data_IF_018705458067
#
_entry.id   IF_018705458067
#
_cell.length_a   1.000
_cell.length_b   1.000
_cell.length_c   1.000
_cell.angle_alpha   90.00
_cell.angle_beta   90.00
_cell.angle_gamma   90.00
#
_symmetry.space_group_name_H-M   'P 1'
#
loop_
_entity.id
_entity.type
_entity.pdbx_description
1 polymer ?
#
# COMPACT_ATOMS: atom_id res chain seq x y z
N UNK A 1 4.58 20.01 29.87
CA UNK A 1 5.79 20.06 28.81
C UNK A 1 4.90 19.96 27.30
N UNK A 2 4.64 20.88 26.89
CA UNK A 2 3.78 21.56 25.81
C UNK A 2 5.10 20.98 24.85
N UNK A 3 5.22 19.35 23.67
CA UNK A 3 5.66 19.80 23.16
C UNK A 3 5.40 20.56 22.03
N UNK A 4 5.36 21.04 20.91
CA UNK A 4 5.11 21.81 19.99
C UNK A 4 4.98 21.21 18.33
N UNK A 5 4.28 20.52 18.29
CA UNK A 5 3.96 20.14 16.63
C UNK A 5 4.93 20.37 15.89
N UNK A 6 5.73 21.58 16.12
CA UNK A 6 6.79 21.86 14.74
C UNK A 6 7.70 20.73 15.16
N UNK A 7 7.99 20.45 16.26
CA UNK A 7 9.45 19.67 16.43
C UNK A 7 8.99 18.21 16.01
N UNK A 8 7.86 17.60 15.51
CA UNK A 8 7.48 16.56 15.78
C UNK A 8 7.32 16.53 13.68
N UNK A 9 7.28 17.77 13.33
CA UNK A 9 7.08 17.36 12.10
C UNK A 9 8.72 17.78 11.54
N UNK A 10 9.65 18.61 12.26
CA UNK A 10 10.94 18.60 11.76
C UNK A 10 11.78 16.86 12.08
N UNK A 11 11.21 16.31 12.78
CA UNK A 11 11.75 15.04 12.60
C UNK A 11 11.25 14.17 11.95
N UNK A 12 9.89 14.03 11.28
CA UNK A 12 9.59 13.66 10.44
C UNK A 12 10.19 13.96 8.98
N UNK A 13 10.35 15.00 8.93
CA UNK A 13 11.08 15.65 7.41
C UNK A 13 12.68 15.06 7.17
N UNK A 14 12.91 15.03 8.55
CA UNK A 14 14.52 14.93 8.63
C UNK A 14 15.12 12.87 8.61
N UNK A 15 13.95 12.46 8.38
CA UNK A 15 14.70 11.02 8.34
C UNK A 15 13.48 10.11 7.55
N UNK A 16 13.93 10.28 5.95
CA UNK A 16 13.42 8.69 5.20
C UNK A 16 13.80 7.95 5.51
N UNK A 17 12.37 7.04 5.40
CA UNK A 17 12.59 5.27 5.88
C UNK A 17 13.58 4.78 5.16
N UNK A 18 14.63 4.26 4.89
CA UNK A 18 15.45 3.55 3.93
C UNK A 18 15.33 1.99 4.18
N UNK A 19 14.99 1.07 5.30
CA UNK A 19 15.32 0.01 5.19
C UNK A 19 13.75 -0.23 6.21
N UNK A 20 12.89 -0.83 5.87
CA UNK A 20 11.62 -1.21 6.55
C UNK A 20 12.82 -2.96 6.82
N UNK A 21 12.53 -3.30 8.14
CA UNK A 21 12.71 -4.95 8.29
C UNK A 21 11.59 -5.87 9.41
N UNK A 22 11.29 -7.16 9.19
CA UNK A 22 10.58 -7.88 10.39
C UNK A 22 11.44 -9.23 10.39
N UNK A 23 11.56 -9.11 11.45
CA UNK A 23 12.92 -10.57 12.32
C UNK A 23 12.22 -11.40 13.29
N UNK A 24 11.70 -12.55 12.90
CA UNK A 24 11.19 -14.09 13.90
C UNK A 24 9.88 -13.10 13.72
N UNK A 25 8.76 -12.32 13.05
CA UNK A 25 7.56 -12.15 13.51
C UNK A 25 6.97 -13.12 13.48
N UNK A 26 5.96 -13.32 14.86
CA UNK A 26 5.08 -14.15 15.22
C UNK A 26 3.49 -13.37 15.33
N UNK A 27 2.64 -14.02 14.86
CA UNK A 27 1.23 -13.29 15.29
C UNK A 27 0.19 -14.13 14.76
N UNK A 28 -0.90 -14.27 15.66
CA UNK A 28 -2.27 -14.96 15.79
C UNK A 28 -3.25 -13.88 15.73
N UNK A 29 -4.59 -14.13 14.96
CA UNK A 29 -5.17 -12.96 15.49
C UNK A 29 -5.85 -13.69 16.75
N UNK A 30 -6.40 -12.31 17.01
CA UNK A 30 -7.78 -12.39 18.75
C UNK A 30 -8.71 -13.44 18.40
N UNK A 31 -8.64 -14.24 19.32
CA UNK A 31 -9.50 -15.51 19.74
C UNK A 31 -9.25 -16.82 18.54
N UNK A 32 -8.06 -16.56 17.80
CA UNK A 32 -7.60 -17.97 17.17
C UNK A 32 -6.70 -18.57 17.96
N UNK A 33 -6.27 -19.93 18.08
CA UNK A 33 -5.39 -21.08 18.52
C UNK A 33 -4.07 -20.93 17.96
N UNK A 34 -4.00 -20.85 16.60
CA UNK A 34 -3.09 -20.97 15.67
C UNK A 34 -2.52 -19.46 15.25
N UNK A 35 -1.65 -19.16 15.08
CA UNK A 35 -0.62 -18.00 14.59
C UNK A 35 -0.31 -18.22 12.94
N UNK A 36 -0.94 -17.13 12.65
CA UNK A 36 -0.84 -17.00 10.85
C UNK A 36 0.64 -17.13 10.56
N UNK A 37 1.06 -15.76 11.01
CA UNK A 37 2.53 -15.76 11.34
C UNK A 37 3.30 -16.71 12.05
N UNK A 38 4.87 -17.42 11.93
CA UNK A 38 5.21 -18.36 12.26
C UNK A 38 6.55 -17.92 12.71
N UNK A 39 7.29 -17.73 11.74
CA UNK A 39 8.44 -17.02 11.18
C UNK A 39 8.55 -16.61 10.50
N UNK A 40 8.08 -14.82 10.20
CA UNK A 40 8.23 -14.09 9.06
C UNK A 40 9.34 -12.87 9.37
N UNK A 41 10.20 -13.56 8.60
CA UNK A 41 11.39 -12.59 7.84
C UNK A 41 11.70 -11.55 6.93
N UNK A 42 12.11 -10.57 6.55
CA UNK A 42 12.01 -9.84 5.49
C UNK A 42 12.43 -8.74 5.38
N UNK A 43 13.69 -7.92 4.52
CA UNK A 43 13.86 -6.80 4.25
C UNK A 43 13.60 -6.61 3.30
N UNK A 44 13.62 -4.68 3.13
CA UNK A 44 13.25 -4.18 2.31
C UNK A 44 14.58 -2.79 1.91
N UNK A 45 15.43 -2.70 1.69
CA UNK A 45 16.18 -2.11 1.50
C UNK A 45 16.06 -0.35 0.71
N UNK A 46 16.67 0.49 0.60
CA UNK A 46 16.27 2.00 -0.19
C UNK A 46 16.13 1.62 -1.51
N UNK A 47 14.93 2.02 -1.59
CA UNK A 47 14.04 1.73 -3.08
C UNK A 47 14.04 0.36 -3.80
N UNK A 48 14.14 -0.21 -3.27
CA UNK A 48 13.77 -1.78 -3.63
C UNK A 48 12.09 -1.75 -3.67
N UNK A 49 12.35 -2.92 -4.86
CA UNK A 49 10.76 -3.63 -5.57
C UNK A 49 10.80 -4.88 -4.54
N UNK A 50 9.79 -4.94 -3.87
CA UNK A 50 9.79 -6.45 -3.05
C UNK A 50 8.03 -6.70 -3.72
N UNK A 51 8.55 -8.31 -4.48
CA UNK A 51 6.84 -8.89 -4.15
C UNK A 51 7.30 -9.96 -3.15
N UNK A 52 5.66 -10.03 -2.29
CA UNK A 52 5.29 -10.99 -1.84
C UNK A 52 4.13 -11.89 -2.31
N UNK A 53 4.94 -13.05 -2.40
CA UNK A 53 4.00 -14.39 -3.18
C UNK A 53 3.32 -15.61 -2.62
N UNK A 54 2.65 -15.80 -2.73
CA UNK A 54 2.03 -17.41 -1.96
C UNK A 54 0.30 -17.27 -1.84
N UNK A 55 -0.17 -18.54 -1.53
CA UNK A 55 -1.49 -19.04 -1.47
C UNK A 55 -1.61 -17.93 -1.10
N UNK A 56 -3.52 -18.22 -0.90
CA UNK A 56 -4.35 -17.29 -0.61
C UNK A 56 -4.42 -18.15 1.20
N UNK A 57 -4.64 -16.94 1.78
CA UNK A 57 -4.94 -17.28 3.41
C UNK A 57 -3.35 -17.83 4.04
N UNK A 58 -2.52 -17.79 3.44
CA UNK A 58 -0.69 -17.45 4.17
C UNK A 58 -0.25 -16.80 4.71
N UNK A 59 -1.17 -15.41 4.96
CA UNK A 59 -0.60 -14.57 6.01
C UNK A 59 0.00 -13.15 5.08
N UNK A 60 0.39 -13.04 3.87
CA UNK A 60 0.35 -12.26 3.23
C UNK A 60 0.38 -10.51 3.45
N UNK A 61 -0.78 -10.21 3.33
CA UNK A 61 -2.26 -9.45 3.75
C UNK A 61 -1.67 -9.12 5.26
N UNK A 62 -1.62 -10.64 6.35
CA UNK A 62 -1.23 -10.25 7.56
C UNK A 62 -0.02 -9.40 7.88
N UNK A 63 0.88 -9.80 7.33
CA UNK A 63 2.08 -9.00 7.11
C UNK A 63 2.25 -7.96 7.15
N UNK A 64 1.89 -7.24 5.78
CA UNK A 64 1.25 -6.03 5.33
C UNK A 64 0.67 -5.04 6.02
N UNK A 65 -0.43 -5.97 6.55
CA UNK A 65 -1.29 -4.85 8.16
C UNK A 65 -0.13 -4.58 8.96
N UNK A 66 0.83 -5.67 9.27
CA UNK A 66 1.51 -5.61 10.79
C UNK A 66 2.86 -4.46 10.35
N UNK A 67 3.32 -4.57 9.30
CA UNK A 67 3.92 -3.39 8.50
C UNK A 67 3.19 -2.29 8.80
N UNK A 68 1.90 -1.79 8.43
CA UNK A 68 1.36 -0.81 8.43
C UNK A 68 0.83 -0.40 9.86
N UNK A 69 1.39 -1.29 11.02
CA UNK A 69 1.19 -0.90 12.03
C UNK A 69 -0.62 -0.70 12.91
N UNK A 70 -0.88 -1.97 11.96
CA UNK A 70 -3.17 -2.10 12.25
C UNK A 70 -2.44 -3.19 13.34
N UNK A 71 -2.09 -3.89 13.80
CA UNK A 71 -2.08 -4.79 14.70
C UNK A 71 -0.86 -4.70 15.52
N UNK A 72 -1.22 -4.20 16.81
CA UNK A 72 -0.17 -3.39 17.79
C UNK A 72 0.26 -5.11 18.36
N UNK A 73 -0.11 -5.64 18.62
CA UNK A 73 -0.05 -6.97 19.19
C UNK A 73 0.89 -8.47 18.30
N UNK A 74 2.02 -8.57 18.25
CA UNK A 74 2.98 -9.63 18.03
C UNK A 74 4.34 -9.65 18.27
N UNK A 75 4.59 -10.97 18.28
CA UNK A 75 5.74 -11.39 18.94
C UNK A 75 7.14 -11.18 17.91
N UNK A 76 8.27 -10.99 18.03
CA UNK A 76 9.57 -10.16 17.23
C UNK A 76 9.69 -9.15 16.61
N UNK A 77 10.15 -8.43 15.66
CA UNK A 77 10.74 -7.10 15.70
C UNK A 77 10.58 -6.84 14.16
N UNK A 78 9.54 -5.54 14.15
CA UNK A 78 9.45 -4.65 13.16
C UNK A 78 9.76 -3.66 12.98
N UNK A 79 11.10 -3.49 12.40
CA UNK A 79 12.31 -2.36 12.54
C UNK A 79 11.59 -1.08 11.35
N UNK A 80 11.79 0.33 11.69
CA UNK A 80 12.06 0.90 10.60
C UNK A 80 13.19 2.11 11.11
N UNK A 81 14.41 1.93 9.74
CA UNK A 81 15.33 2.18 10.18
C UNK A 81 15.68 2.14 11.56
N UNK A 82 15.78 1.18 11.67
CA UNK A 82 16.58 -0.24 13.10
C UNK A 82 15.46 0.24 14.44
N UNK A 83 14.08 1.44 14.27
CA UNK A 83 13.20 1.58 15.35
C UNK A 83 12.35 0.71 15.12
N UNK A 84 11.41 0.50 16.10
CA UNK A 84 9.99 -0.63 16.39
C UNK A 84 9.16 0.30 15.98
N UNK A 85 8.20 -0.39 14.91
CA UNK A 85 7.38 -0.06 14.39
C UNK A 85 6.27 0.59 14.98
N UNK A 86 6.35 -0.11 16.05
CA UNK A 86 4.94 -0.77 17.35
C UNK A 86 5.17 1.15 18.16
N UNK A 87 6.36 1.38 18.16
CA UNK A 87 6.92 2.86 19.02
C UNK A 87 6.64 4.23 18.23
N UNK A 88 6.32 3.71 16.94
CA UNK A 88 6.96 5.31 16.04
C UNK A 88 4.95 5.83 16.14
N UNK A 89 5.10 7.07 16.08
CA UNK A 89 3.56 7.97 15.93
C UNK A 89 3.36 7.59 14.60
N UNK A 90 1.54 6.88 14.96
CA UNK A 90 1.03 6.48 14.30
C UNK A 90 0.77 7.70 12.84
N UNK A 91 0.36 8.73 12.87
CA UNK A 91 -0.08 9.49 11.95
C UNK A 91 1.19 9.97 11.23
N UNK A 92 2.76 10.64 11.87
CA UNK A 92 3.84 10.31 11.17
C UNK A 92 4.23 9.34 10.40
N UNK A 93 3.67 8.07 11.00
CA UNK A 93 3.81 6.29 9.58
C UNK A 93 3.19 6.76 8.86
N UNK A 94 1.46 6.67 8.94
CA UNK A 94 1.21 7.04 7.85
C UNK A 94 0.92 8.08 7.00
N UNK A 95 1.46 9.24 7.31
CA UNK A 95 2.07 10.15 5.97
C UNK A 95 3.42 9.90 5.51
N UNK A 96 3.99 8.72 5.97
CA UNK A 96 5.59 8.11 4.68
C UNK A 96 5.15 6.75 4.25
N UNK A 97 4.01 5.81 4.54
CA UNK A 97 3.78 5.06 4.51
C UNK A 97 2.60 4.67 3.72
N UNK A 98 2.24 4.95 2.42
CA UNK A 98 1.09 4.72 1.88
C UNK A 98 0.47 2.54 1.94
N UNK A 99 -0.65 2.32 2.27
CA UNK A 99 -1.41 1.39 2.44
C UNK A 99 -2.51 0.93 1.03
N UNK A 100 -2.56 0.29 0.38
CA UNK A 100 -3.29 0.07 -0.58
C UNK A 100 -4.18 -1.32 -0.23
N UNK A 101 -5.35 -1.95 0.32
CA UNK A 101 -5.82 -2.90 0.54
C UNK A 101 -6.57 -3.85 -1.25
N UNK A 102 -6.65 -4.76 -1.01
CA UNK A 102 -7.28 -5.32 -1.90
C UNK A 102 -8.83 -5.07 -2.63
N UNK A 103 -9.33 -3.75 -1.82
CA UNK A 103 -10.70 -3.62 -1.76
C UNK A 103 -10.46 -2.12 -0.98
N UNK A 104 -10.41 -1.17 -2.01
CA UNK A 104 -10.49 0.55 -1.66
C UNK A 104 -11.50 1.04 -0.98
N UNK A 105 -11.83 1.56 0.09
CA UNK A 105 -12.75 2.27 0.61
C UNK A 105 -13.01 3.58 -0.11
N UNK A 106 -14.16 3.56 -0.05
CA UNK A 106 -14.86 4.74 -0.90
C UNK A 106 -16.18 5.52 -0.03
N UNK A 107 -15.63 6.70 -0.57
CA UNK A 107 -16.73 7.56 0.48
C UNK A 107 -17.96 8.40 -0.60
N UNK A 108 -18.84 8.29 0.11
CA UNK A 108 -20.26 8.96 -0.74
C UNK A 108 -19.75 10.46 -0.62
N UNK A 109 -19.33 10.50 -2.18
CA UNK A 109 -18.50 11.92 -2.39
C UNK A 109 -17.92 11.90 -4.08
N UNK A 110 -18.05 13.15 -4.54
CA UNK A 110 -16.73 13.57 -5.43
C UNK A 110 -16.11 12.36 -6.04
N UNK A 111 -15.50 12.03 -7.14
CA UNK A 111 -14.38 11.03 -7.45
C UNK A 111 -13.14 12.24 -7.31
N UNK A 112 -13.16 13.26 -7.40
CA UNK A 112 -12.12 14.57 -6.76
C UNK A 112 -12.24 13.90 -5.18
N UNK A 113 -12.81 14.33 -4.85
CA UNK A 113 -12.67 14.01 -3.21
C UNK A 113 -12.19 12.69 -2.68
N UNK A 114 -12.70 11.68 -3.69
CA UNK A 114 -12.27 10.54 -2.93
C UNK A 114 -10.86 10.19 -3.55
N UNK A 115 -10.00 10.81 -4.39
CA UNK A 115 -8.75 10.60 -4.92
C UNK A 115 -8.31 12.00 -3.71
N UNK A 116 -8.18 13.29 -3.29
CA UNK A 116 -7.67 14.27 -2.64
C UNK A 116 -8.20 13.89 -1.41
N UNK A 117 -8.67 13.31 -0.72
CA UNK A 117 -9.42 13.05 0.70
C UNK A 117 -9.36 14.63 1.08
N UNK A 118 -10.40 15.36 0.27
CA UNK A 118 -10.27 17.07 0.71
C UNK A 118 -9.17 17.58 1.33
N UNK A 119 -7.77 17.49 0.64
CA UNK A 119 -6.61 17.72 0.82
C UNK A 119 -6.49 18.54 -0.68
N UNK A 120 -5.88 20.07 -0.61
CA UNK A 120 -5.76 20.58 -2.15
C UNK A 120 -4.86 20.20 -2.83
N UNK A 121 -4.42 19.96 -4.27
CA UNK A 121 -3.51 19.55 -5.07
C UNK A 121 -3.79 20.30 -6.39
N UNK A 122 -2.26 20.74 -6.99
CA UNK A 122 -2.20 21.01 -7.98
C UNK A 122 -3.50 20.15 -9.12
N UNK A 123 -4.05 20.97 -10.25
CA UNK A 123 -4.47 20.32 -11.07
C UNK A 123 -3.30 18.99 -11.61
N UNK A 124 -2.54 19.98 -12.42
CA UNK A 124 -1.25 18.76 -12.75
C UNK A 124 -1.06 17.49 -12.43
N UNK A 125 -0.62 17.89 -10.90
CA UNK A 125 -0.70 16.75 -9.88
C UNK A 125 -1.79 15.86 -9.99
N UNK A 126 -2.77 16.00 -9.38
CA UNK A 126 -4.30 15.22 -9.67
C UNK A 126 -4.50 14.51 -11.22
N UNK A 127 -4.11 15.37 -12.49
CA UNK A 127 -4.23 14.48 -13.49
C UNK A 127 -3.34 13.64 -13.56
N UNK A 128 -1.70 13.62 -13.28
CA UNK A 128 -0.99 12.56 -13.11
C UNK A 128 -1.25 11.40 -12.68
N UNK A 129 -1.86 12.07 -11.41
CA UNK A 129 -2.18 10.58 -10.37
C UNK A 129 -3.36 9.91 -10.98
N UNK A 130 -4.26 10.51 -11.82
CA UNK A 130 -5.47 9.73 -12.48
C UNK A 130 -4.96 8.89 -13.59
N UNK A 131 -4.09 9.61 -14.33
CA UNK A 131 -3.51 8.90 -15.27
C UNK A 131 -2.57 7.58 -15.10
N UNK A 132 -1.94 8.20 -13.88
CA UNK A 132 -1.05 6.55 -13.28
C UNK A 132 -1.51 5.39 -12.78
N UNK A 133 -2.73 6.09 -12.33
CA UNK A 133 -4.11 4.61 -11.94
C UNK A 133 -4.52 4.15 -13.52
N UNK A 134 -4.39 4.59 -14.69
CA UNK A 134 -5.41 3.88 -15.66
C UNK A 134 -6.81 4.87 -16.02
N UNK A 135 -7.31 6.06 -15.18
CA UNK A 135 -8.25 6.14 -15.04
C UNK A 135 -8.97 7.21 -15.95
N UNK A 136 -8.02 7.86 -16.98
CA UNK A 136 -8.12 9.40 -18.04
C UNK A 136 -9.35 9.27 -18.52
N UNK A 137 -9.58 7.63 -19.54
CA UNK A 137 -10.46 7.61 -20.56
C UNK A 137 -11.79 7.91 -19.62
N UNK A 138 -11.75 6.81 -18.47
CA UNK A 138 -13.05 6.80 -18.09
C UNK A 138 -13.68 8.55 -17.32
N UNK A 139 -12.70 8.78 -16.67
CA UNK A 139 -13.42 10.08 -16.18
C UNK A 139 -13.48 11.16 -17.08
N UNK A 140 -12.64 10.96 -18.41
CA UNK A 140 -13.42 12.18 -19.69
C UNK A 140 -15.03 11.56 -20.17
N UNK A 141 -15.15 10.54 -20.23
CA UNK A 141 -16.23 9.79 -20.60
C UNK A 141 -18.17 9.81 -19.27
N UNK A 142 -17.36 10.28 -18.18
CA UNK A 142 -18.64 11.05 -17.26
C UNK A 142 -18.97 12.42 -17.52
N UNK A 143 -20.14 12.68 -17.53
CA UNK A 143 -21.04 13.95 -17.65
C UNK A 143 -20.66 15.04 -16.69
N UNK A 144 -19.97 14.35 -15.43
CA UNK A 144 -19.36 15.32 -14.61
C UNK A 144 -17.92 15.18 -14.62
N UNK A 145 -17.11 14.59 -15.14
CA UNK A 145 -16.04 14.36 -15.15
C UNK A 145 -15.40 13.93 -13.65
N UNK A 146 -14.29 14.69 -12.81
CA UNK A 146 -14.37 14.49 -11.53
C UNK A 146 -15.37 14.80 -10.03
N UNK A 147 -16.20 15.66 -11.03
CA UNK A 147 -17.12 16.11 -9.85
C UNK A 147 -18.10 15.10 -9.72
N UNK A 148 -18.36 13.91 -10.83
CA UNK A 148 -19.41 13.02 -10.62
C UNK A 148 -19.23 11.93 -9.08
N UNK A 149 -20.63 12.44 -9.29
CA UNK A 149 -20.64 12.00 -7.41
C UNK A 149 -20.93 10.06 -7.10
N UNK A 150 -19.72 9.53 -6.13
CA UNK A 150 -19.72 8.32 -6.13
C UNK A 150 -20.28 7.31 -5.10
N UNK A 151 -21.58 6.73 -5.14
CA UNK A 151 -22.31 6.30 -3.91
C UNK A 151 -21.63 5.73 -2.76
N UNK A 152 -22.28 5.52 -1.77
CA UNK A 152 -21.24 4.54 -0.42
C UNK A 152 -20.55 3.56 -0.93
N UNK A 153 -19.32 3.23 -0.89
CA UNK A 153 -18.66 2.47 -1.21
C UNK A 153 -18.87 2.24 -2.19
N UNK A 154 -18.98 2.94 -3.15
CA UNK A 154 -18.85 2.93 -4.44
C UNK A 154 -19.85 1.63 -5.01
N UNK A 155 -20.99 1.81 -4.28
CA UNK A 155 -21.91 0.60 -5.18
C UNK A 155 -22.23 1.06 -6.65
N UNK A 156 -22.44 1.99 -7.63
CA UNK A 156 -22.07 2.63 -8.69
C UNK A 156 -20.84 2.21 -9.55
N UNK A 157 -19.91 1.53 -9.33
CA UNK A 157 -18.39 1.25 -9.86
C UNK A 157 -18.62 0.09 -9.82
N UNK A 158 -17.64 -0.36 -11.40
CA UNK A 158 -16.89 -1.82 -11.07
C UNK A 158 -15.74 -1.76 -9.92
N UNK A 159 -15.13 -3.04 -9.59
CA UNK A 159 -14.23 -3.45 -8.77
C UNK A 159 -12.86 -2.33 -9.25
N UNK A 160 -12.67 -2.65 -10.42
CA UNK A 160 -11.69 -2.17 -10.97
C UNK A 160 -11.77 -1.04 -11.03
N UNK A 161 -12.87 -0.25 -11.07
CA UNK A 161 -13.13 1.73 -11.00
C UNK A 161 -12.66 1.50 -9.49
N UNK A 162 -13.00 1.07 -8.57
CA UNK A 162 -12.89 1.48 -7.29
C UNK A 162 -11.20 1.23 -7.04
N UNK A 163 -10.97 -0.23 -7.47
CA UNK A 163 -9.34 -0.43 -7.51
C UNK A 163 -8.05 0.98 -7.67
N UNK A 164 -8.52 1.00 -9.08
CA UNK A 164 -8.15 2.72 -9.44
C UNK A 164 -8.18 3.83 -8.73
N UNK A 165 -9.29 3.97 -8.51
CA UNK A 165 -9.07 5.05 -8.05
C UNK A 165 -8.43 5.04 -6.17
N UNK A 166 -8.45 4.02 -5.69
CA UNK A 166 -7.41 3.84 -4.36
C UNK A 166 -6.20 3.65 -4.90
N UNK A 167 -5.46 3.45 -6.31
CA UNK A 167 -3.95 3.53 -6.57
C UNK A 167 -3.64 5.35 -7.14
N UNK A 168 -4.93 6.21 -7.30
CA UNK A 168 -4.92 7.41 -7.81
C UNK A 168 -4.40 7.92 -6.32
N UNK A 169 -4.95 7.84 -5.90
CA UNK A 169 -4.36 8.15 -4.30
C UNK A 169 -3.32 7.93 -3.55
N UNK A 170 -2.82 6.99 -3.97
CA UNK A 170 -1.25 6.60 -3.87
C UNK A 170 -0.90 7.40 -4.58
N UNK A 171 -0.57 7.62 -5.71
CA UNK A 171 -0.41 8.35 -7.05
C UNK A 171 0.06 9.99 -6.59
N UNK A 172 -1.53 10.58 -5.90
CA UNK A 172 -1.20 12.09 -5.31
C UNK A 172 0.23 12.00 -4.64
N UNK A 173 0.29 11.40 -3.55
CA UNK A 173 1.24 11.50 -2.57
C UNK A 173 2.86 11.22 -2.43
N UNK A 174 3.67 11.53 -2.05
CA UNK A 174 4.72 11.13 -1.66
C UNK A 174 4.65 10.12 -0.49
N UNK A 175 5.37 8.98 -1.01
CA UNK A 175 5.81 7.95 0.25
C UNK A 175 6.92 7.48 0.29
N UNK A 176 7.70 7.38 1.49
CA UNK A 176 8.81 6.18 1.59
C UNK A 176 8.92 4.53 0.99
N UNK A 177 7.52 4.30 1.48
CA UNK A 177 7.32 3.22 1.41
C UNK A 177 5.93 2.76 0.80
N UNK A 178 5.21 2.31 -0.06
CA UNK A 178 4.43 1.42 -0.81
C UNK A 178 3.72 -0.01 -0.02
N UNK A 179 2.94 -0.30 0.35
CA UNK A 179 2.23 -1.62 0.55
C UNK A 179 1.51 -1.61 -0.27
N UNK A 180 1.40 -2.55 -1.27
CA UNK A 180 0.06 -2.99 -2.22
C UNK A 180 -0.36 -4.09 -1.77
N UNK A 181 -1.49 -4.44 -1.53
CA UNK A 181 -2.16 -5.44 -1.06
C UNK A 181 -3.13 -5.84 -2.56
N UNK A 182 -2.81 -6.92 -3.41
CA UNK A 182 -3.39 -7.47 -4.32
C UNK A 182 -4.11 -6.73 -5.27
N UNK A 183 -3.62 -5.55 -5.57
CA UNK A 183 -4.27 -4.59 -6.00
C UNK A 183 -4.45 -4.46 -7.78
N UNK A 184 -4.12 -5.77 -8.23
CA UNK A 184 -4.16 -5.94 -9.52
C UNK A 184 -5.62 -6.79 -9.82
N UNK A 185 -6.02 -7.77 -8.93
CA UNK A 185 -6.88 -8.92 -8.76
C UNK A 185 -8.19 -8.58 -9.02
N UNK A 186 -8.67 -7.37 -9.39
CA UNK A 186 -10.02 -7.19 -10.38
C UNK A 186 -9.99 -6.03 -11.49
N UNK A 187 -8.84 -6.05 -12.32
CA UNK A 187 -7.92 -5.74 -13.04
C UNK A 187 -7.90 -6.20 -14.16
N UNK A 188 -8.59 -6.28 -15.75
CA UNK A 188 -8.05 -6.49 -16.79
C UNK A 188 -6.37 -6.36 -17.20
N UNK A 189 -6.04 -7.92 -18.07
CA UNK A 189 -4.34 -8.20 -17.72
C UNK A 189 -3.57 -6.37 -18.61
N UNK A 190 -4.41 -6.16 -19.42
CA UNK A 190 -3.69 -5.14 -19.61
C UNK A 190 -3.35 -3.78 -19.05
N UNK A 191 -4.47 -3.60 -17.94
CA UNK A 191 -4.43 -2.33 -17.01
C UNK A 191 -3.81 -3.09 -15.79
N UNK A 192 -3.62 -4.03 -15.38
CA UNK A 192 -3.01 -4.74 -14.51
C UNK A 192 -1.31 -4.68 -14.45
N UNK A 193 -0.92 -4.80 -15.88
CA UNK A 193 0.62 -4.53 -16.27
C UNK A 193 0.52 -3.20 -16.43
N UNK A 194 -0.28 -2.48 -16.73
CA UNK A 194 0.48 -0.76 -16.53
C UNK A 194 0.84 0.03 -15.01
N UNK A 195 -0.77 -0.56 -14.51
CA UNK A 195 -0.86 -0.10 -12.82
C UNK A 195 0.23 -0.52 -11.97
N UNK A 196 0.69 -1.83 -12.51
CA UNK A 196 1.98 -2.61 -11.72
C UNK A 196 3.38 -1.76 -12.37
N UNK A 197 3.66 -1.61 -13.24
CA UNK A 197 4.38 -0.88 -14.12
C UNK A 197 4.64 0.55 -13.52
N UNK A 198 3.60 1.13 -13.09
CA UNK A 198 3.59 2.92 -12.71
C UNK A 198 4.11 2.55 -11.15
N UNK A 199 3.72 1.89 -10.36
CA UNK A 199 3.86 1.57 -8.89
C UNK A 199 5.27 1.07 -8.72
N UNK A 200 6.02 0.30 -9.65
CA UNK A 200 7.20 -0.09 -9.89
C UNK A 200 8.03 1.39 -9.93
N UNK A 201 7.50 1.77 -11.19
CA UNK A 201 8.34 3.47 -11.17
C UNK A 201 8.00 4.00 -10.30
N UNK A 202 7.97 4.12 -9.15
CA UNK A 202 7.69 5.30 -8.18
C UNK A 202 8.83 4.66 -7.33
N UNK A 203 9.53 6.49 -7.12
CA UNK A 203 10.89 6.92 -6.34
C UNK A 203 10.89 6.58 -4.69
N UNK A 204 10.15 5.37 -4.65
CA UNK A 204 10.02 4.52 -3.42
C UNK A 204 10.40 3.26 -3.26
N UNK A 205 10.46 2.72 -1.70
CA UNK A 205 10.27 1.53 -1.52
C UNK A 205 8.87 1.13 -1.98
N UNK A 206 8.45 -0.71 -2.65
CA UNK A 206 7.25 -0.62 -2.69
C UNK A 206 7.61 -2.25 -2.39
N UNK A 207 6.32 -3.06 -1.39
CA UNK A 207 5.55 -4.16 -0.99
C UNK A 207 4.48 -4.55 -1.56
N UNK A 208 4.42 -4.93 -2.85
CA UNK A 208 3.38 -5.61 -3.40
C UNK A 208 3.32 -7.09 -3.49
N UNK A 209 2.20 -7.33 -2.98
CA UNK A 209 1.19 -8.56 -2.73
C UNK A 209 0.76 -9.20 -4.06
N UNK A 210 0.93 -10.34 -4.22
CA UNK A 210 0.26 -10.48 -5.66
C UNK A 210 0.16 -12.08 -5.47
N UNK A 211 -1.20 -12.78 -6.19
CA UNK A 211 -0.31 -14.25 -6.64
C UNK A 211 -0.47 -14.63 -8.21
N UNK A 212 0.10 -13.70 -8.97
CA UNK A 212 0.69 -14.10 -10.17
C UNK A 212 2.07 -14.15 -10.12
N UNK A 213 2.42 -15.34 -9.41
CA UNK A 213 3.89 -15.36 -9.81
C UNK A 213 4.59 -15.99 -11.67
N UNK A 214 3.86 -16.07 -12.20
CA UNK A 214 4.45 -15.87 -13.32
C UNK A 214 3.73 -14.99 -14.64
N UNK A 215 3.50 -13.87 -13.81
CA UNK A 215 3.11 -12.37 -14.68
C UNK A 215 4.31 -11.71 -15.37
N UNK A 216 4.15 -11.34 -16.48
CA UNK A 216 5.43 -10.44 -17.38
C UNK A 216 6.03 -9.20 -16.06
N UNK A 217 5.20 -8.89 -15.04
CA UNK A 217 5.90 -8.09 -14.47
C UNK A 217 7.09 -8.46 -12.94
N UNK A 218 7.13 -9.80 -13.01
CA UNK A 218 7.67 -10.41 -11.86
C UNK A 218 9.53 -10.62 -12.00
N UNK A 219 9.81 -9.95 -13.28
CA UNK A 219 10.98 -9.75 -13.10
C UNK A 219 11.57 -8.22 -13.14
N UNK A 220 10.80 -7.44 -12.94
CA UNK A 220 10.87 -5.85 -12.75
C UNK A 220 10.87 -6.20 -10.69
N UNK A 221 11.02 -6.98 -10.06
CA UNK A 221 11.01 -6.66 -8.41
C UNK A 221 12.54 -7.20 -8.58
N UNK A 222 13.30 -6.44 -7.56
CA UNK A 222 14.63 -6.92 -6.94
C UNK A 222 14.29 -7.72 -6.12
N UNK A 223 13.34 -7.83 -5.77
CA UNK A 223 13.40 -9.51 -4.74
C UNK A 223 12.40 -9.52 -4.49
N UNK A 224 12.01 -11.24 -4.56
CA UNK A 224 11.05 -11.98 -4.60
C UNK A 224 10.90 -12.50 -3.21
N UNK A 225 10.16 -12.92 -2.32
CA UNK A 225 9.70 -13.89 -1.27
C UNK A 225 8.87 -13.99 -0.75
N UNK A 226 8.97 -15.57 -0.87
CA UNK A 226 7.63 -16.19 -0.84
C UNK A 226 7.12 -16.74 0.77
N UNK A 227 5.54 -16.50 1.25
CA UNK A 227 5.29 -16.72 1.95
C UNK A 227 4.24 -18.20 1.83
N UNK A 228 4.96 -19.19 2.87
CA UNK A 228 4.04 -20.53 2.91
C UNK A 228 4.22 -20.65 4.24
N UNK A 229 2.66 -21.33 5.06
CA UNK A 229 2.62 -21.96 5.90
C UNK A 229 2.57 -20.82 6.62
N UNK A 230 3.04 -19.21 7.20
CA UNK A 230 3.34 -18.53 7.55
C UNK A 230 4.73 -18.29 8.00
N UNK A 231 5.22 -18.78 7.23
CA UNK A 231 7.57 -18.34 7.25
C UNK A 231 7.24 -17.99 5.73
N UNK A 232 8.18 -16.79 6.20
CA UNK A 232 8.54 -16.11 4.54
C UNK A 232 10.38 -16.87 4.37
N UNK A 233 10.29 -16.57 3.17
CA UNK A 233 11.61 -17.04 2.52
C UNK A 233 12.10 -16.40 1.25
N UNK A 234 13.13 -16.02 1.35
CA UNK A 234 13.60 -15.56 0.02
C UNK A 234 13.71 -16.76 -0.94
N UNK A 235 12.65 -16.60 -2.47
CA UNK A 235 12.28 -17.29 -3.68
C UNK A 235 13.47 -17.44 -4.51
#
# INVERSE_FOLDING_TARGET
TRITFNALADIAGKYKFVSPSCETVRFAYPNTAEPVLKDASLTVDAAQKVALVGESGCGKSTLAKLLFQYYPDYSGDILFNGRQVRTLDRTALYRRVGYIAQTAYLFHDTIRNNICLHEDFPDEQLAHAIAAAGLTDWVASLPDGLDTVISENGKNLSGGQRQRIGIARLALRSYDLIIADEITASLDPDTSQQVMENLIAMPCMVVAITHDVAGSFMHQFDKVYRVEHGVVRVA
#
